data_IF_162741997818
#
_entry.id   IF_162741997818
#
_cell.length_a   1.000
_cell.length_b   1.000
_cell.length_c   1.000
_cell.angle_alpha   90.00
_cell.angle_beta   90.00
_cell.angle_gamma   90.00
#
_symmetry.space_group_name_H-M   'P 1'
#
loop_
_entity.id
_entity.type
_entity.pdbx_description
1 polymer ?
#
# COMPACT_ATOMS: atom_id res chain seq x y z
N UNK A 1 4.61 -0.71 18.35
CA UNK A 1 3.04 -0.82 18.22
C UNK A 1 2.21 -1.39 17.16
N UNK A 2 1.91 -2.53 17.48
CA UNK A 2 0.99 -3.22 16.11
C UNK A 2 -0.20 -3.22 15.96
N UNK A 3 -0.66 -3.46 14.55
CA UNK A 3 -2.38 -2.87 14.17
C UNK A 3 -2.87 -4.22 14.14
N UNK A 4 -4.37 -4.33 14.09
CA UNK A 4 -4.87 -5.70 14.33
C UNK A 4 -4.79 -5.61 12.59
N UNK A 5 -5.18 -7.15 12.27
CA UNK A 5 -5.23 -7.63 11.11
C UNK A 5 -6.55 -6.47 9.77
N UNK A 6 -6.36 -5.95 9.35
CA UNK A 6 -6.69 -5.50 8.13
C UNK A 6 -6.73 -5.91 6.83
N UNK A 7 -7.64 -5.39 5.93
CA UNK A 7 -7.51 -5.46 4.66
C UNK A 7 -7.59 -4.27 4.25
N UNK A 8 -6.45 -3.42 3.28
CA UNK A 8 -6.63 -2.56 2.64
C UNK A 8 -7.01 -2.57 1.40
N UNK A 9 -7.50 -1.79 0.44
CA UNK A 9 -7.55 -1.86 -1.23
C UNK A 9 -6.40 -0.85 -1.54
N UNK A 10 -5.92 -1.35 -3.16
CA UNK A 10 -5.00 -0.61 -3.63
C UNK A 10 -5.95 -0.14 -4.56
N UNK A 11 -5.74 0.93 -5.40
CA UNK A 11 -6.61 1.77 -6.51
C UNK A 11 -5.88 1.34 -7.23
N UNK A 12 -6.15 1.41 -8.64
CA UNK A 12 -5.30 0.89 -9.65
C UNK A 12 -5.09 2.00 -10.10
N UNK A 13 -5.99 3.32 -10.10
CA UNK A 13 -5.19 4.75 -10.61
C UNK A 13 -4.21 5.45 -10.33
N UNK A 14 -3.80 4.71 -8.66
CA UNK A 14 -2.50 5.16 -7.77
C UNK A 14 -1.60 3.85 -7.31
N UNK A 15 -2.37 2.81 -7.52
CA UNK A 15 -1.18 1.97 -7.63
C UNK A 15 -0.36 1.68 -5.73
N UNK A 16 -0.68 2.41 -5.18
CA UNK A 16 -0.44 1.91 -3.89
C UNK A 16 -1.44 2.16 -2.18
N UNK A 17 -1.31 1.42 -2.04
CA UNK A 17 -1.74 2.38 -0.28
C UNK A 17 -1.04 2.21 1.09
N UNK A 18 -1.52 2.83 1.85
CA UNK A 18 -0.50 3.34 2.98
C UNK A 18 -1.41 3.00 4.37
N UNK A 19 -0.42 2.04 4.94
CA UNK A 19 -0.88 1.33 6.67
C UNK A 19 -1.08 2.59 7.20
N UNK A 20 -2.15 3.14 7.74
CA UNK A 20 -2.55 4.28 8.55
C UNK A 20 -2.16 4.06 9.95
N UNK A 21 -1.33 2.78 10.53
CA UNK A 21 -1.12 2.35 11.75
C UNK A 21 0.33 2.15 11.96
N UNK A 22 1.15 1.63 10.72
CA UNK A 22 2.54 1.78 10.90
C UNK A 22 3.54 2.18 9.50
N UNK A 23 3.06 3.21 9.03
CA UNK A 23 2.97 3.88 7.83
C UNK A 23 3.98 3.19 7.02
N UNK A 24 3.53 2.01 6.29
CA UNK A 24 3.61 0.74 5.34
C UNK A 24 3.56 1.36 4.60
N UNK A 25 3.94 1.51 3.26
CA UNK A 25 3.18 1.98 1.59
C UNK A 25 3.59 0.37 1.15
N UNK A 26 2.34 0.42 0.36
CA UNK A 26 2.45 -1.21 -0.22
C UNK A 26 1.95 -0.63 -1.18
N UNK A 27 3.12 -1.30 -2.75
CA UNK A 27 2.86 -0.96 -4.44
C UNK A 27 2.36 -2.28 -4.80
N UNK A 28 1.43 -1.96 -5.68
CA UNK A 28 1.35 -2.89 -6.57
C UNK A 28 2.27 -3.57 -7.94
N UNK A 29 2.73 -4.71 -7.87
CA UNK A 29 3.99 -4.81 -8.68
C UNK A 29 3.37 -4.53 -10.06
N UNK A 30 2.22 -4.41 -10.81
CA UNK A 30 2.15 -3.77 -12.11
C UNK A 30 2.61 -2.06 -12.05
N UNK A 31 2.61 -1.20 -10.56
CA UNK A 31 2.98 -0.07 -10.80
C UNK A 31 4.40 0.03 -9.96
N UNK A 32 5.29 -1.10 -9.89
CA UNK A 32 6.50 -0.93 -9.34
C UNK A 32 7.26 -0.36 -10.00
N UNK A 33 7.25 -0.56 -11.19
CA UNK A 33 8.15 0.35 -11.79
C UNK A 33 8.51 1.62 -12.29
N UNK A 34 6.84 2.26 -12.15
CA UNK A 34 6.60 3.63 -12.43
C UNK A 34 7.30 5.08 -11.43
N UNK A 35 7.65 3.93 -10.06
CA UNK A 35 7.92 4.56 -8.98
C UNK A 35 9.87 4.80 -8.61
N UNK A 36 10.29 4.24 -10.05
CA UNK A 36 11.67 4.46 -10.15
C UNK A 36 12.56 5.32 -10.21
#
# INVERSE_FOLDING_TARGET
>A
MGHPRVWLTIPEDRGFVECGYCDRRYVHDSMADQVK
#
